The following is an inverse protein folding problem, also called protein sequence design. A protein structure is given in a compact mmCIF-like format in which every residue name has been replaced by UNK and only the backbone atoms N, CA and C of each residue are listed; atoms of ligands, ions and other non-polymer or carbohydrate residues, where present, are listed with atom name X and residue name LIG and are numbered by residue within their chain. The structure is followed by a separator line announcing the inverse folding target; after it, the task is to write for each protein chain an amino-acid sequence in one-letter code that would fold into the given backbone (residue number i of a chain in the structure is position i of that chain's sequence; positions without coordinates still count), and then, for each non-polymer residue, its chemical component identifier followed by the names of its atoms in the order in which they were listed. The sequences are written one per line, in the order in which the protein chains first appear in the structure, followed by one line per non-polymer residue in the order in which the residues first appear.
data_IF_253925716448
#
_entry.id   IF_253925716448
#
_cell.length_a   1.000
_cell.length_b   1.000
_cell.length_c   1.000
_cell.angle_alpha   90.00
_cell.angle_beta   90.00
_cell.angle_gamma   90.00
#
_symmetry.space_group_name_H-M   'P 1'
#
loop_
_entity.id
_entity.type
_entity.pdbx_description
1 polymer ?
#
# COMPACT_ATOMS: atom_id res chain seq x y z
N UNK A 1 -4.18 62.81 -49.97
CA UNK A 1 -5.19 63.91 -50.10
C UNK A 1 -6.67 63.06 -49.89
N UNK A 2 -7.39 63.94 -48.84
CA UNK A 2 -8.93 64.37 -47.83
C UNK A 2 -9.49 62.98 -47.88
N UNK A 3 -9.77 62.45 -46.11
CA UNK A 3 -10.10 63.69 -45.42
C UNK A 3 -11.59 63.76 -44.59
N UNK A 4 -11.93 64.18 -43.46
CA UNK A 4 -12.59 64.29 -42.55
C UNK A 4 -13.46 63.41 -42.17
N UNK A 5 -13.52 62.88 -41.05
CA UNK A 5 -14.70 63.31 -39.86
C UNK A 5 -15.80 63.50 -40.13
N UNK A 6 -17.11 63.08 -39.21
CA UNK A 6 -17.79 63.60 -37.96
C UNK A 6 -18.50 62.48 -37.68
N UNK A 7 -18.85 62.37 -36.38
CA UNK A 7 -19.43 61.93 -35.25
C UNK A 7 -21.08 61.74 -35.77
N UNK A 8 -22.06 60.95 -35.31
CA UNK A 8 -23.36 60.99 -34.21
C UNK A 8 -23.63 59.90 -33.30
N UNK A 9 -24.07 60.31 -32.06
CA UNK A 9 -24.31 59.13 -31.01
C UNK A 9 -26.03 58.92 -31.12
N UNK A 10 -26.42 57.24 -30.87
CA UNK A 10 -27.85 57.64 -30.75
C UNK A 10 -27.86 56.36 -29.48
N UNK A 11 -28.13 56.39 -28.76
CA UNK A 11 -28.20 55.49 -27.32
C UNK A 11 -29.71 54.02 -27.56
N UNK A 12 -29.65 53.13 -26.83
CA UNK A 12 -30.64 52.29 -25.93
C UNK A 12 -30.87 51.26 -26.92
N UNK A 13 -31.06 49.98 -26.58
CA UNK A 13 -31.41 48.88 -26.99
C UNK A 13 -30.90 47.65 -25.96
N UNK A 14 -31.15 47.50 -24.67
CA UNK A 14 -30.76 46.33 -23.65
C UNK A 14 -31.73 45.13 -24.43
N UNK A 15 -30.36 44.13 -24.58
CA UNK A 15 -31.16 42.57 -24.54
C UNK A 15 -30.27 42.40 -23.62
N UNK A 16 -30.29 41.67 -22.27
CA UNK A 16 -29.93 41.13 -21.65
C UNK A 16 -29.87 39.45 -21.96
N UNK A 17 -28.68 39.04 -22.74
CA UNK A 17 -28.55 38.15 -23.18
C UNK A 17 -27.60 37.26 -22.01
N UNK A 18 -27.59 36.66 -21.30
CA UNK A 18 -27.57 35.85 -20.34
C UNK A 18 -26.71 34.37 -21.41
N UNK A 19 -25.94 34.61 -21.62
CA UNK A 19 -25.10 33.65 -22.01
C UNK A 19 -24.40 32.72 -20.98
N UNK A 20 -25.21 31.80 -20.27
CA UNK A 20 -24.70 30.91 -18.99
C UNK A 20 -24.04 30.06 -19.96
N UNK A 21 -22.21 30.52 -19.92
CA UNK A 21 -21.70 29.47 -20.23
C UNK A 21 -21.70 27.86 -19.92
N UNK A 22 -21.33 27.08 -20.39
CA UNK A 22 -21.49 25.69 -19.84
C UNK A 22 -20.53 25.80 -18.69
N UNK A 23 -21.49 25.75 -17.34
CA UNK A 23 -20.62 25.46 -16.26
C UNK A 23 -20.19 23.75 -16.77
N UNK A 24 -18.17 24.01 -16.99
CA UNK A 24 -17.93 22.46 -16.80
C UNK A 24 -18.05 21.94 -15.60
N UNK A 25 -18.93 20.79 -15.36
CA UNK A 25 -19.28 20.53 -14.12
C UNK A 25 -17.62 19.80 -13.80
N UNK A 26 -17.44 20.15 -13.04
CA UNK A 26 -15.92 19.83 -12.18
C UNK A 26 -16.35 18.25 -12.10
N UNK A 27 -15.59 16.90 -12.45
CA UNK A 27 -15.85 16.34 -12.27
C UNK A 27 -15.73 15.39 -10.92
N UNK A 28 -16.39 16.00 -9.62
CA UNK A 28 -16.25 15.46 -8.32
C UNK A 28 -15.64 14.07 -8.41
N UNK A 29 -14.23 13.71 -7.95
CA UNK A 29 -14.00 12.92 -7.72
C UNK A 29 -14.96 12.02 -6.90
N UNK A 30 -16.14 11.29 -7.33
CA UNK A 30 -17.18 10.71 -7.18
C UNK A 30 -17.07 8.68 -7.41
N UNK A 31 -16.81 8.63 -5.79
CA UNK A 31 -16.82 7.10 -5.85
C UNK A 31 -18.54 6.77 -5.87
N UNK A 32 -18.76 5.89 -6.72
CA UNK A 32 -20.04 4.78 -7.03
C UNK A 32 -20.31 3.77 -6.13
N UNK A 33 -21.46 3.84 -5.93
CA UNK A 33 -22.33 2.46 -5.07
C UNK A 33 -21.73 1.42 -5.59
N UNK A 34 -21.41 0.19 -4.81
CA UNK A 34 -20.54 -0.47 -5.61
C UNK A 34 -20.49 -1.99 -4.30
N UNK A 35 -20.19 -3.25 -5.70
CA UNK A 35 -19.63 -4.08 -4.34
C UNK A 35 -18.58 -4.87 -5.08
N UNK A 36 -17.27 -5.39 -4.16
CA UNK A 36 -16.06 -6.28 -5.20
C UNK A 36 -16.64 -7.91 -4.20
N UNK A 37 -16.79 -9.09 -4.81
CA UNK A 37 -17.03 -10.39 -4.74
C UNK A 37 -15.32 -11.59 -4.53
N UNK A 38 -14.63 -12.00 -3.76
CA UNK A 38 -13.39 -12.37 -3.73
C UNK A 38 -13.83 -13.99 -2.97
N UNK A 39 -13.73 -15.27 -3.67
CA UNK A 39 -13.53 -16.60 -3.45
C UNK A 39 -12.65 -17.32 -2.93
N UNK A 40 -12.38 -17.78 -2.19
CA UNK A 40 -11.39 -19.10 -2.21
C UNK A 40 -11.95 -19.98 -1.54
N UNK A 41 -11.90 -21.50 -2.12
CA UNK A 41 -12.28 -23.01 -1.86
C UNK A 41 -13.78 -22.78 -1.14
N UNK A 42 -14.10 -22.52 0.17
CA UNK A 42 -15.87 -22.51 0.48
C UNK A 42 -15.85 -21.35 0.85
N UNK A 43 -15.34 -20.43 0.95
CA UNK A 43 -15.65 -18.92 1.38
C UNK A 43 -15.24 -18.32 0.57
N UNK A 44 -16.77 -16.96 0.81
CA UNK A 44 -16.71 -16.06 -0.31
C UNK A 44 -16.67 -14.72 0.63
N UNK A 45 -16.31 -14.27 0.48
CA UNK A 45 -16.37 -12.44 0.80
C UNK A 45 -16.97 -11.47 -0.55
N UNK A 46 -18.05 -10.84 0.31
CA UNK A 46 -18.81 -9.64 -0.58
C UNK A 46 -18.39 -8.31 0.40
N UNK A 47 -17.57 -6.98 0.05
CA UNK A 47 -17.46 -5.90 0.30
C UNK A 47 -18.18 -5.08 -0.76
N UNK A 48 -19.39 -4.12 0.05
CA UNK A 48 -20.54 -3.81 -0.58
C UNK A 48 -20.60 -1.87 0.15
N UNK A 49 -20.44 -1.50 -1.02
CA UNK A 49 -20.96 0.40 -0.37
C UNK A 49 -21.69 1.09 -1.23
N UNK A 50 -22.38 1.75 -0.30
CA UNK A 50 -22.68 3.26 -1.11
C UNK A 50 -21.73 4.29 -1.18
N UNK A 51 -22.47 5.15 -2.66
CA UNK A 51 -21.82 5.97 -3.29
C UNK A 51 -20.98 7.15 -2.19
N UNK A 52 -20.05 8.15 -2.68
CA UNK A 52 -19.27 8.98 -1.55
C UNK A 52 -18.93 10.03 -2.56
N UNK A 53 -18.43 10.91 -2.04
CA UNK A 53 -17.17 11.70 -2.51
C UNK A 53 -15.80 11.29 -2.76
N UNK A 54 -14.93 11.68 -1.72
CA UNK A 54 -13.86 11.60 -1.43
C UNK A 54 -13.22 9.49 -1.36
N UNK A 55 -14.05 8.99 -0.58
CA UNK A 55 -14.38 7.26 -0.24
C UNK A 55 -15.62 6.77 -0.02
N UNK A 56 -15.37 5.71 0.04
CA UNK A 56 -17.23 5.06 -0.25
C UNK A 56 -17.67 5.37 1.43
N UNK A 57 -19.15 4.77 1.44
CA UNK A 57 -19.94 5.16 2.55
C UNK A 57 -20.51 3.97 2.77
N UNK A 58 -21.27 3.59 3.85
CA UNK A 58 -21.44 2.49 4.64
C UNK A 58 -20.92 1.58 4.28
N UNK A 59 -19.83 1.29 4.16
CA UNK A 59 -18.89 -0.15 4.08
C UNK A 59 -19.67 -1.21 4.81
N UNK A 60 -19.91 -2.59 4.19
CA UNK A 60 -20.50 -3.70 4.60
C UNK A 60 -19.57 -5.06 4.05
N UNK A 61 -19.25 -5.53 5.00
CA UNK A 61 -18.42 -7.14 4.93
C UNK A 61 -19.73 -8.25 4.76
N UNK A 62 -20.06 -8.96 3.82
CA UNK A 62 -20.48 -10.13 4.73
C UNK A 62 -19.43 -11.13 3.75
N UNK A 63 -19.34 -12.38 4.46
CA UNK A 63 -19.10 -13.15 4.61
C UNK A 63 -19.65 -14.67 5.03
N UNK A 64 -19.86 -15.75 3.40
CA UNK A 64 -20.33 -16.66 3.68
C UNK A 64 -19.53 -17.92 3.46
N UNK A 65 -19.90 -19.04 4.04
CA UNK A 65 -19.25 -20.52 4.18
C UNK A 65 -20.06 -21.25 3.01
N UNK A 66 -19.91 -22.26 2.58
CA UNK A 66 -20.81 -22.86 1.53
C UNK A 66 -22.19 -22.78 1.30
N UNK A 67 -21.77 -21.80 0.38
CA UNK A 67 -23.09 -20.92 -0.02
C UNK A 67 -23.47 -20.19 1.20
N UNK A 68 -23.89 -20.45 2.64
CA UNK A 68 -24.27 -19.74 3.86
C UNK A 68 -23.48 -18.73 4.85
N UNK A 69 -24.55 -17.60 4.79
CA UNK A 69 -23.67 -16.06 5.22
C UNK A 69 -23.74 -16.60 6.73
N UNK A 70 -22.27 -16.66 7.29
CA UNK A 70 -22.21 -17.08 8.53
C UNK A 70 -21.78 -15.39 9.43
N UNK A 71 -20.86 -14.29 8.39
CA UNK A 71 -21.04 -13.36 9.11
C UNK A 71 -21.69 -12.24 8.08
N UNK A 72 -21.98 -10.70 8.50
CA UNK A 72 -22.73 -9.61 8.55
C UNK A 72 -22.34 -8.62 9.12
N UNK A 73 -21.61 -7.48 8.91
CA UNK A 73 -20.20 -6.76 9.45
C UNK A 73 -20.40 -5.05 8.82
N UNK A 74 -20.71 -4.02 10.00
CA UNK A 74 -20.93 -2.80 9.37
C UNK A 74 -19.09 -2.85 9.23
N UNK A 75 -18.68 -2.30 8.22
CA UNK A 75 -17.53 -2.01 8.59
C UNK A 75 -16.85 -0.57 9.27
N UNK A 76 -17.31 0.41 9.12
CA UNK A 76 -17.70 1.51 9.89
C UNK A 76 -17.41 1.18 11.64
N UNK A 77 -18.25 0.36 11.73
CA UNK A 77 -17.53 0.32 13.58
C UNK A 77 -16.43 -0.37 13.92
N UNK A 78 -15.41 -0.85 12.56
CA UNK A 78 -14.07 -1.54 12.56
C UNK A 78 -13.27 0.06 12.77
N UNK A 79 -13.51 0.91 12.51
CA UNK A 79 -12.64 2.24 12.35
C UNK A 79 -13.28 3.28 12.17
N UNK A 80 -13.70 4.09 12.95
CA UNK A 80 -14.39 4.90 12.92
C UNK A 80 -13.68 6.35 11.79
N UNK A 81 -12.57 6.66 11.66
CA UNK A 81 -11.99 7.80 11.07
C UNK A 81 -11.05 7.16 9.89
N UNK A 82 -10.96 6.09 9.35
CA UNK A 82 -10.41 5.66 8.15
C UNK A 82 -11.22 5.46 7.20
N UNK A 83 -10.18 5.63 6.32
CA UNK A 83 -11.36 6.11 4.35
C UNK A 83 -11.10 4.35 3.46
N UNK A 84 -12.05 3.69 3.33
CA UNK A 84 -11.90 2.84 2.46
C UNK A 84 -11.94 3.96 1.28
N UNK A 85 -12.08 2.77 -0.08
CA UNK A 85 -11.87 3.26 -1.28
C UNK A 85 -12.80 2.32 -2.05
N UNK A 86 -13.28 2.68 -3.10
CA UNK A 86 -13.32 1.75 -4.85
C UNK A 86 -12.30 0.51 -4.32
N UNK A 87 -13.21 -0.50 -4.84
CA UNK A 87 -12.02 -1.37 -5.32
C UNK A 87 -12.53 -1.96 -6.81
N UNK A 88 -11.65 -1.76 -7.68
CA UNK A 88 -11.79 -1.37 -9.19
C UNK A 88 -11.60 -2.80 -10.05
N UNK A 89 -11.02 -4.04 -9.03
CA UNK A 89 -11.24 -5.61 -9.47
C UNK A 89 -12.46 -5.65 -10.16
N UNK A 90 -12.55 -5.73 -11.65
CA UNK A 90 -13.27 -5.86 -12.33
C UNK A 90 -13.79 -4.94 -13.55
N UNK A 91 -12.81 -3.71 -13.37
CA UNK A 91 -12.65 -2.85 -14.27
C UNK A 91 -11.72 -3.22 -15.36
N UNK A 92 -11.59 -3.00 -16.36
CA UNK A 92 -10.12 -3.15 -17.84
C UNK A 92 -9.51 -2.33 -17.65
N UNK A 93 -9.66 -0.94 -17.11
CA UNK A 93 -8.86 0.01 -17.30
C UNK A 93 -7.45 0.27 -16.59
N UNK A 94 -8.29 -0.10 -14.83
CA UNK A 94 -7.43 -0.51 -13.56
C UNK A 94 -7.79 -1.65 -12.22
N UNK A 95 -6.44 -2.16 -12.44
CA UNK A 95 -7.20 -3.80 -11.35
C UNK A 95 -6.70 -3.09 -9.99
N UNK A 96 -7.23 -2.65 -9.63
CA UNK A 96 -6.84 -2.27 -7.80
C UNK A 96 -7.87 -3.00 -6.82
N UNK A 97 -7.39 -4.49 -6.01
CA UNK A 97 -7.77 -4.53 -5.06
C UNK A 97 -7.96 -4.30 -3.68
N UNK A 98 -9.30 -4.00 -2.65
CA UNK A 98 -8.73 -3.68 -1.39
C UNK A 98 -9.26 -4.76 -0.57
N UNK A 99 -9.29 -6.19 -1.63
CA UNK A 99 -10.43 -7.30 -0.38
C UNK A 99 -9.51 -8.47 -1.40
N UNK A 100 -8.84 -9.23 -0.12
CA UNK A 100 -8.39 -10.66 -0.20
C UNK A 100 -9.21 -11.71 0.69
N UNK A 101 -9.11 -12.69 -0.16
CA UNK A 101 -9.74 -14.52 0.78
C UNK A 101 -8.54 -15.52 0.02
N UNK A 102 -7.55 -15.70 0.95
CA UNK A 102 -7.02 -16.70 0.81
C UNK A 102 -6.74 -17.64 2.15
N UNK A 103 -6.06 -18.71 2.14
CA UNK A 103 -5.37 -19.37 3.21
C UNK A 103 -4.14 -18.82 4.01
N UNK A 104 -3.88 -17.95 4.93
CA UNK A 104 -2.83 -17.36 5.66
C UNK A 104 -2.57 -18.25 6.47
N UNK A 105 -2.63 -19.75 6.68
CA UNK A 105 -2.49 -20.04 8.10
C UNK A 105 -1.89 -21.59 7.87
N UNK A 106 -2.69 -21.91 6.76
CA UNK A 106 -2.03 -23.36 6.17
C UNK A 106 -3.25 -24.36 6.88
N UNK A 107 -4.57 -24.29 7.47
CA UNK A 107 -5.78 -24.73 8.18
C UNK A 107 -6.68 -25.02 6.98
N UNK A 108 -6.56 -24.79 5.84
CA UNK A 108 -7.42 -24.56 4.62
C UNK A 108 -8.76 -24.12 5.01
N UNK A 109 -8.64 -23.53 5.70
CA UNK A 109 -10.19 -22.20 5.58
C UNK A 109 -9.37 -20.79 5.45
N UNK A 110 -9.94 -20.44 4.60
CA UNK A 110 -9.53 -18.90 3.74
C UNK A 110 -9.81 -17.83 5.35
N UNK A 111 -9.12 -16.77 5.31
CA UNK A 111 -9.19 -15.50 5.81
C UNK A 111 -9.55 -14.81 4.83
N UNK A 112 -10.17 -13.99 5.35
CA UNK A 112 -10.56 -12.75 4.81
C UNK A 112 -10.22 -11.65 5.09
N UNK A 113 -9.52 -10.47 4.35
CA UNK A 113 -9.09 -9.02 4.68
C UNK A 113 -9.49 -8.29 3.53
N UNK A 114 -9.11 -6.96 4.26
CA UNK A 114 -9.48 -5.47 3.54
C UNK A 114 -8.91 -4.69 3.85
N UNK A 115 -8.37 -3.83 2.79
CA UNK A 115 -7.21 -2.70 3.37
C UNK A 115 -8.47 -1.30 3.87
N UNK A 116 -7.82 -0.38 4.48
CA UNK A 116 -8.29 0.76 4.70
C UNK A 116 -7.13 2.02 5.32
N UNK A 117 -7.49 3.43 4.94
CA UNK A 117 -6.32 4.32 4.76
C UNK A 117 -6.76 5.54 5.74
N UNK A 118 -5.84 6.03 6.26
CA UNK A 118 -5.84 7.17 7.42
C UNK A 118 -5.34 8.41 6.56
N UNK A 119 -4.57 8.44 5.43
CA UNK A 119 -4.37 9.98 5.09
C UNK A 119 -4.14 10.06 3.38
N UNK A 120 -5.50 9.90 2.87
CA UNK A 120 -5.75 9.95 1.52
C UNK A 120 -5.90 8.95 0.88
N UNK A 121 -6.48 8.36 -0.31
CA UNK A 121 -7.19 7.17 -0.91
C UNK A 121 -5.87 5.72 -1.26
N UNK A 122 -4.91 6.81 -1.06
CA UNK A 122 -3.27 5.45 -1.30
C UNK A 122 -2.13 5.37 -0.40
N UNK A 123 -2.34 6.50 0.66
CA UNK A 123 -1.13 6.13 2.02
C UNK A 123 -2.07 5.43 3.06
N UNK A 124 -1.22 4.81 3.89
CA UNK A 124 -0.83 4.75 5.11
C UNK A 124 -2.03 3.27 5.20
N UNK A 125 -1.86 2.28 4.31
CA UNK A 125 -2.54 1.31 4.31
C UNK A 125 -2.92 0.34 5.84
N UNK A 126 -3.51 0.18 6.32
CA UNK A 126 -4.13 -0.94 7.29
C UNK A 126 -4.70 -2.04 6.74
N UNK A 127 -4.52 -3.04 6.61
CA UNK A 127 -4.68 -4.11 6.18
C UNK A 127 -5.65 -4.82 8.01
N UNK A 128 -6.94 -5.45 7.38
CA UNK A 128 -7.96 -5.82 8.28
C UNK A 128 -8.31 -7.10 7.96
N UNK A 129 -7.69 -7.95 9.08
CA UNK A 129 -7.57 -9.52 8.82
C UNK A 129 -8.77 -10.09 9.57
N UNK A 130 -9.68 -11.06 8.91
CA UNK A 130 -10.85 -11.89 9.92
C UNK A 130 -10.05 -13.30 9.93
N UNK A 131 -10.39 -13.71 10.80
CA UNK A 131 -10.29 -15.61 10.60
C UNK A 131 -11.82 -15.73 11.22
N UNK A 132 -11.60 -17.39 10.49
CA UNK A 132 -13.05 -18.02 11.26
C UNK A 132 -12.73 -18.39 13.07
N UNK A 133 -14.55 -18.13 13.27
CA UNK A 133 -14.29 -18.99 14.85
C UNK A 133 -15.51 -19.91 14.47
N UNK A 134 -15.26 -21.40 15.08
CA UNK A 134 -16.03 -22.40 14.94
C UNK A 134 -16.79 -21.92 15.88
N UNK A 135 -16.57 -21.74 17.42
CA UNK A 135 -16.73 -21.51 18.50
C UNK A 135 -18.49 -20.37 18.21
N UNK A 136 -18.51 -19.34 17.58
CA UNK A 136 -19.28 -18.61 17.03
C UNK A 136 -20.16 -18.32 15.71
N UNK A 137 -19.91 -19.48 14.90
CA UNK A 137 -19.88 -19.79 13.80
C UNK A 137 -19.99 -18.39 12.80
N UNK A 138 -18.92 -17.43 13.41
CA UNK A 138 -18.40 -16.00 12.49
C UNK A 138 -17.07 -15.82 12.15
N UNK A 139 -16.48 -15.37 10.91
CA UNK A 139 -15.42 -14.40 11.07
C UNK A 139 -15.52 -13.23 12.61
N UNK A 140 -14.03 -13.00 12.82
CA UNK A 140 -13.90 -12.05 13.88
C UNK A 140 -12.38 -11.23 13.59
N UNK A 141 -12.47 -9.69 13.58
CA UNK A 141 -11.06 -9.34 13.49
C UNK A 141 -10.08 -10.37 14.05
N UNK A 142 -8.60 -10.37 13.54
CA UNK A 142 -8.06 -11.06 14.53
C UNK A 142 -6.50 -10.16 14.26
N UNK A 143 -6.56 -9.22 13.33
CA UNK A 143 -5.24 -8.42 13.44
C UNK A 143 -5.82 -7.43 12.65
N UNK A 144 -5.00 -6.07 12.86
CA UNK A 144 -4.71 -4.90 11.90
C UNK A 144 -3.13 -4.90 11.84
N UNK A 145 -3.03 -5.05 10.53
CA UNK A 145 -1.46 -5.16 9.91
C UNK A 145 -1.34 -3.47 9.35
N UNK A 146 -0.60 -2.84 9.84
CA UNK A 146 -0.17 -1.64 9.18
C UNK A 146 1.15 -1.57 8.27
N UNK A 147 1.05 -1.79 6.85
CA UNK A 147 1.84 -1.34 6.22
C UNK A 147 2.39 -0.08 5.61
N UNK A 148 1.42 1.02 5.94
CA UNK A 148 1.87 2.71 6.29
C UNK A 148 2.40 2.72 4.70
N UNK A 149 3.10 2.95 4.07
CA UNK A 149 2.99 3.78 2.53
C UNK A 149 3.73 2.88 1.53
N UNK A 150 3.29 1.56 2.15
CA UNK A 150 4.24 0.39 0.87
C UNK A 150 3.30 -0.31 0.08
N UNK A 151 3.07 -0.96 -0.40
CA UNK A 151 1.98 -1.92 -1.37
C UNK A 151 2.60 -2.77 -0.66
N UNK A 152 1.28 -4.49 -0.71
CA UNK A 152 2.03 -5.64 -0.54
C UNK A 152 0.93 -6.51 -1.69
N UNK A 153 1.52 -7.78 -1.80
CA UNK A 153 0.57 -8.87 -1.88
C UNK A 153 0.53 -9.61 -1.20
N UNK A 154 -1.14 -10.79 -1.55
CA UNK A 154 -0.98 -11.57 -0.95
C UNK A 154 -1.08 -13.24 -1.87
N UNK A 155 -0.04 -13.48 -1.53
CA UNK A 155 0.43 -14.67 -2.63
C UNK A 155 1.36 -15.87 -2.06
N UNK A 156 0.87 -17.27 -2.46
CA UNK A 156 1.84 -18.23 -1.80
C UNK A 156 2.94 -17.97 -2.66
N UNK A 157 3.95 -18.16 -2.05
CA UNK A 157 5.36 -17.67 -2.92
C UNK A 157 6.53 -18.84 -2.70
N UNK A 158 6.06 -19.95 -2.02
CA UNK A 158 6.54 -21.00 -1.79
C UNK A 158 6.17 -22.38 -2.26
N UNK A 159 4.92 -22.25 -3.39
CA UNK A 159 4.01 -23.30 -3.18
C UNK A 159 3.53 -24.00 -2.16
N UNK A 160 3.23 -24.03 -0.96
CA UNK A 160 3.05 -24.45 -0.32
C UNK A 160 2.09 -24.70 0.37
N UNK A 161 1.11 -23.93 -0.87
CA UNK A 161 -0.89 -23.99 -0.36
C UNK A 161 -1.09 -22.46 0.93
N UNK A 162 0.10 -22.32 0.91
CA UNK A 162 -0.15 -21.03 2.11
C UNK A 162 0.05 -19.86 1.87
N UNK A 163 -0.85 -18.58 1.43
CA UNK A 163 -0.44 -17.69 1.35
C UNK A 163 0.60 -16.82 2.02
N UNK A 164 1.32 -16.21 1.50
CA UNK A 164 2.42 -15.29 2.38
C UNK A 164 1.50 -13.68 2.19
N UNK A 165 2.02 -12.70 3.27
CA UNK A 165 1.94 -11.39 2.89
C UNK A 165 3.20 -10.75 2.15
N UNK A 166 3.17 -10.35 1.21
CA UNK A 166 4.82 -10.05 0.58
C UNK A 166 4.75 -8.37 -0.13
N UNK A 167 5.24 -7.59 0.81
CA UNK A 167 5.21 -6.35 0.81
C UNK A 167 6.78 -5.40 0.68
N UNK A 168 6.93 -4.62 1.69
CA UNK A 168 8.07 -3.70 1.74
C UNK A 168 8.25 -3.02 3.23
N UNK A 169 9.56 -2.78 3.32
CA UNK A 169 9.12 -2.25 4.84
C UNK A 169 9.33 -0.87 4.68
N UNK A 170 8.43 -0.20 5.07
CA UNK A 170 7.49 1.03 5.62
C UNK A 170 8.94 1.92 6.56
N UNK A 171 9.73 1.16 7.38
CA UNK A 171 10.21 1.75 8.54
C UNK A 171 11.73 2.71 8.07
N UNK A 172 11.67 2.53 6.90
CA UNK A 172 12.79 3.27 5.70
C UNK A 172 12.30 4.22 5.16
N UNK A 173 10.79 4.39 5.32
CA UNK A 173 10.49 5.86 4.54
C UNK A 173 10.87 7.23 4.94
N UNK A 174 11.55 8.02 4.41
CA UNK A 174 12.06 9.39 5.30
C UNK A 174 13.18 9.00 6.40
N UNK A 175 13.77 7.89 6.24
CA UNK A 175 14.57 7.23 6.91
C UNK A 175 15.85 7.76 6.81
N UNK A 176 16.26 8.08 5.12
CA UNK A 176 17.86 8.30 4.69
C UNK A 176 17.78 8.70 3.48
N UNK A 177 16.57 9.55 3.29
CA UNK A 177 15.95 10.67 1.99
C UNK A 177 14.72 11.15 2.39
N UNK A 178 14.46 11.65 1.35
CA UNK A 178 12.72 11.71 0.79
C UNK A 178 11.94 10.78 0.35
N UNK A 179 10.98 11.04 0.95
CA UNK A 179 10.00 9.99 0.53
C UNK A 179 10.02 9.17 -0.78
N UNK A 180 9.79 10.36 -1.58
CA UNK A 180 10.18 10.06 -3.37
C UNK A 180 11.32 9.20 -3.49
N UNK A 181 12.81 9.21 -2.94
CA UNK A 181 13.55 8.93 -2.98
C UNK A 181 14.12 7.55 -2.30
N UNK A 182 13.39 7.40 -0.56
CA UNK A 182 13.42 6.13 0.00
C UNK A 182 13.14 5.05 -0.65
N UNK A 183 14.31 3.95 -0.46
CA UNK A 183 14.20 2.61 -1.07
C UNK A 183 13.25 1.50 0.29
N UNK A 184 12.73 0.97 0.12
CA UNK A 184 12.32 -0.04 1.00
C UNK A 184 12.71 -1.31 0.58
N UNK A 185 13.22 -2.42 1.87
CA UNK A 185 13.43 -3.27 1.49
C UNK A 185 12.46 -4.58 1.23
N UNK A 186 12.82 -5.84 0.71
CA UNK A 186 11.25 -6.43 0.40
C UNK A 186 11.43 -6.70 2.03
N UNK A 187 9.47 -7.39 2.69
CA UNK A 187 9.39 -8.33 3.20
C UNK A 187 8.21 -8.66 3.17
N UNK A 188 8.50 -9.79 3.69
CA UNK A 188 7.62 -11.24 3.70
C UNK A 188 7.25 -11.37 4.91
N UNK A 189 5.64 -11.63 5.21
CA UNK A 189 5.41 -12.05 6.70
C UNK A 189 4.38 -13.62 7.01
N UNK A 190 4.36 -14.22 7.63
CA UNK A 190 3.90 -15.12 7.73
C UNK A 190 2.55 -14.99 8.65
N UNK A 191 1.65 -15.48 8.36
CA UNK A 191 0.72 -15.35 10.08
C UNK A 191 0.05 -16.88 10.25
N UNK A 192 0.22 -16.74 11.87
CA UNK A 192 -0.48 -18.18 12.19
C UNK A 192 -1.42 -17.39 13.43
N UNK A 193 -2.32 -18.72 13.20
CA UNK A 193 -3.17 -18.46 14.31
C UNK A 193 -3.17 -19.32 15.51
N UNK A 194 -3.64 -18.94 17.00
CA UNK A 194 -3.63 -19.74 18.24
C UNK A 194 -4.40 -20.57 18.30
N UNK A 195 -5.03 -21.96 17.98
CA UNK A 195 -6.41 -22.45 17.94
C UNK A 195 -7.17 -22.47 19.13
N UNK A 196 -6.57 -22.06 20.17
CA UNK A 196 -7.29 -22.24 21.24
C UNK A 196 -7.54 -20.58 22.06
N UNK A 197 -7.31 -19.24 21.62
CA UNK A 197 -7.92 -18.12 21.86
C UNK A 197 -7.85 -17.66 20.61
N UNK A 198 -7.76 -18.10 19.47
CA UNK A 198 -8.19 -17.47 18.26
C UNK A 198 -7.22 -16.37 18.49
N UNK A 199 -6.11 -15.97 18.59
CA UNK A 199 -5.10 -14.75 18.38
C UNK A 199 -3.98 -15.18 17.59
N UNK A 200 -4.06 -13.73 16.44
CA UNK A 200 -2.96 -13.89 15.46
C UNK A 200 -1.71 -13.42 16.30
N UNK A 201 -0.63 -14.21 15.05
CA UNK A 201 0.75 -13.68 15.24
C UNK A 201 1.59 -13.76 14.02
N UNK A 202 2.13 -12.62 13.81
CA UNK A 202 2.62 -12.24 12.35
C UNK A 202 4.43 -12.49 12.75
N UNK A 203 4.74 -13.20 11.40
CA UNK A 203 6.07 -13.28 11.88
C UNK A 203 6.75 -12.95 10.67
N UNK A 204 8.28 -12.04 10.50
CA UNK A 204 9.10 -11.56 9.22
C UNK A 204 9.89 -13.13 9.13
N UNK A 205 9.08 -13.59 7.31
CA UNK A 205 10.20 -14.78 7.04
C UNK A 205 10.84 -14.48 5.85
N UNK A 206 11.11 -13.34 5.45
CA UNK A 206 11.82 -12.26 4.46
C UNK A 206 13.10 -13.24 3.78
N UNK A 207 13.77 -13.79 4.94
CA UNK A 207 15.20 -14.96 4.67
C UNK A 207 15.07 -15.57 4.64
N UNK A 208 13.58 -16.07 4.27
CA UNK A 208 13.39 -17.96 3.14
C UNK A 208 13.16 -17.30 1.74
N UNK A 209 13.29 -16.07 1.49
CA UNK A 209 13.05 -15.80 -0.02
C UNK A 209 14.11 -15.09 -0.27
N UNK A 210 15.55 -15.80 -0.89
CA UNK A 210 17.01 -15.02 -0.85
C UNK A 210 17.19 -14.93 -2.17
N UNK A 211 16.52 -15.22 -3.05
CA UNK A 211 16.31 -15.08 -4.51
C UNK A 211 15.57 -13.70 -4.77
N UNK A 212 14.40 -13.45 -4.02
CA UNK A 212 13.48 -11.47 -4.10
C UNK A 212 14.46 -10.91 -3.51
N UNK A 213 15.20 -10.99 -2.53
CA UNK A 213 16.23 -10.42 -2.15
C UNK A 213 17.49 -10.29 -2.41
N UNK A 214 18.37 -10.91 -3.68
CA UNK A 214 19.12 -10.83 -4.22
C UNK A 214 18.65 -10.11 -5.45
N UNK A 215 17.35 -10.10 -6.14
CA UNK A 215 16.66 -9.42 -7.21
C UNK A 215 16.72 -8.15 -6.35
N UNK A 216 16.31 -7.55 -5.81
CA UNK A 216 16.26 -6.55 -5.20
C UNK A 216 17.87 -5.52 -4.97
N UNK A 217 18.38 -6.35 -4.22
CA UNK A 217 19.62 -6.13 -4.37
C UNK A 217 20.46 -5.72 -4.98
N UNK A 218 20.26 -6.25 -6.23
CA UNK A 218 21.11 -6.10 -7.35
C UNK A 218 20.50 -4.91 -8.15
N UNK A 219 19.32 -4.64 -8.21
CA UNK A 219 18.47 -3.12 -8.87
C UNK A 219 18.89 -2.48 -8.17
N UNK A 220 18.92 -2.25 -6.63
CA UNK A 220 20.23 -1.30 -6.22
C UNK A 220 21.13 -0.57 -6.19
N UNK A 221 21.96 -1.52 -6.21
CA UNK A 221 23.56 -1.74 -6.98
C UNK A 221 23.38 -1.10 -8.07
N UNK A 222 22.87 -1.61 -9.16
CA UNK A 222 22.79 -0.54 -10.30
C UNK A 222 22.83 0.93 -10.52
N UNK A 223 21.87 0.94 -9.38
CA UNK A 223 21.32 2.46 -9.45
C UNK A 223 22.74 3.21 -8.53
N UNK A 224 23.07 2.32 -7.24
CA UNK A 224 24.00 2.86 -6.85
C UNK A 224 25.37 3.51 -7.66
N UNK A 225 25.60 2.40 -8.43
CA UNK A 225 26.61 2.58 -9.36
C UNK A 225 26.74 3.40 -10.16
N UNK A 226 25.41 3.85 -11.25
CA UNK A 226 24.91 5.30 -11.34
C UNK A 226 25.25 5.96 -11.00
N UNK A 227 24.60 6.20 -9.87
CA UNK A 227 24.57 7.73 -9.08
C UNK A 227 25.80 8.26 -9.04
N UNK A 228 26.03 9.65 -9.29
CA UNK A 228 26.65 11.01 -9.47
C UNK A 228 26.37 11.90 -8.42
N UNK A 229 27.50 12.48 -7.43
CA UNK A 229 27.20 12.80 -6.35
C UNK A 229 26.87 14.01 -6.61
N UNK A 230 26.90 15.27 -7.73
CA UNK A 230 26.70 16.33 -7.62
C UNK A 230 24.93 16.21 -8.56
N UNK A 231 24.67 15.16 -8.80
CA UNK A 231 23.23 14.74 -9.51
C UNK A 231 22.21 14.45 -8.52
N UNK A 232 22.52 13.66 -7.55
CA UNK A 232 22.08 12.67 -6.68
C UNK A 232 22.17 12.22 -5.41
N UNK A 233 22.03 13.52 -4.71
CA UNK A 233 21.74 13.92 -3.16
C UNK A 233 21.19 12.71 -2.54
N UNK A 234 20.11 12.24 -2.76
CA UNK A 234 18.66 11.45 -2.30
C UNK A 234 19.18 9.88 -2.56
N UNK A 235 20.78 9.33 -2.75
CA UNK A 235 20.67 7.91 -3.20
C UNK A 235 21.15 7.47 -1.83
N UNK A 236 21.04 8.34 -0.52
CA UNK A 236 21.43 7.51 0.49
C UNK A 236 19.96 6.58 0.72
N UNK A 237 18.93 6.46 0.37
CA UNK A 237 17.65 5.74 0.43
C UNK A 237 18.31 4.09 -0.33
N UNK A 238 18.57 4.58 -1.35
CA UNK A 238 18.93 3.29 -1.97
C UNK A 238 20.40 2.39 -1.03
N UNK A 239 21.32 2.91 -1.03
CA UNK A 239 22.23 3.14 0.08
C UNK A 239 21.91 1.82 1.29
N UNK A 240 21.06 2.69 1.82
CA UNK A 240 20.32 1.80 3.21
C UNK A 240 19.76 0.82 2.91
N UNK A 241 18.93 0.93 1.98
CA UNK A 241 17.69 -0.47 1.48
C UNK A 241 18.56 -1.28 1.02
N UNK A 242 19.95 -1.07 0.21
CA UNK A 242 20.75 -2.44 -0.27
C UNK A 242 21.85 -3.01 1.00
N UNK A 243 21.80 -1.94 2.34
CA UNK A 243 23.31 -2.55 3.21
C UNK A 243 22.41 -3.29 3.81
N UNK A 244 20.79 -3.17 3.81
CA UNK A 244 19.83 -3.24 4.67
C UNK A 244 19.22 -5.38 4.13
N UNK A 245 19.24 -4.98 2.64
CA UNK A 245 19.29 -6.64 2.16
C UNK A 245 20.29 -7.14 2.04
N UNK A 246 21.99 -6.64 2.42
CA UNK A 246 23.11 -7.81 2.35
C UNK A 246 22.96 -7.98 4.10
N UNK A 247 22.47 -7.34 4.77
CA UNK A 247 21.91 -7.77 6.55
C UNK A 247 21.35 -9.30 6.13
N UNK A 248 19.65 -9.42 5.56
CA UNK A 248 19.15 -10.28 5.25
C UNK A 248 19.59 -11.74 4.57
N UNK A 249 20.53 -11.48 3.63
CA UNK A 249 21.52 -12.28 3.40
C UNK A 249 22.97 -12.76 3.99
N UNK A 250 22.79 -12.62 5.30
CA UNK A 250 23.99 -12.85 6.36
C UNK A 250 24.89 -12.18 5.42
N UNK A 251 24.91 -10.91 4.64
CA UNK A 251 26.26 -10.36 4.18
C UNK A 251 26.54 -9.49 4.75
N UNK A 252 26.42 -9.28 5.77
CA UNK A 252 26.29 -7.40 6.14
C UNK A 252 28.02 -6.93 6.16
N UNK A 253 28.94 -7.55 6.40
CA UNK A 253 30.43 -7.42 5.79
C UNK A 253 30.43 -6.56 4.34
N UNK A 254 29.43 -7.15 3.08
CA UNK A 254 29.56 -6.64 1.63
C UNK A 254 28.68 -5.31 2.16
N UNK A 255 27.56 -5.24 2.96
CA UNK A 255 26.88 -4.20 3.37
C UNK A 255 27.77 -2.95 3.67
N UNK A 256 28.19 -3.64 4.57
CA UNK A 256 29.81 -2.16 5.50
C UNK A 256 30.58 -1.92 4.22
N UNK A 257 30.88 -2.80 3.60
CA UNK A 257 32.24 -2.36 2.39
C UNK A 257 31.48 -1.52 1.19
N UNK A 258 30.22 -1.34 0.83
CA UNK A 258 29.41 -0.72 0.24
C UNK A 258 29.16 0.80 0.74
N UNK A 259 29.01 0.98 2.20
CA UNK A 259 28.98 2.51 2.77
C UNK A 259 30.61 3.15 2.64
N UNK A 260 31.60 1.99 2.68
CA UNK A 260 32.91 2.63 2.55
C UNK A 260 33.22 3.10 1.24
N UNK A 261 32.84 2.46 0.39
CA UNK A 261 32.65 2.88 -1.28
C UNK A 261 31.96 4.22 -1.56
N UNK A 262 30.49 4.08 -0.95
CA UNK A 262 29.55 5.55 -1.37
C UNK A 262 30.41 6.63 -0.53
N UNK A 263 31.22 6.49 0.38
CA UNK A 263 31.44 7.48 1.09
C UNK A 263 33.05 7.87 0.37
N UNK A 264 33.76 7.23 -0.38
CA UNK A 264 35.02 7.19 -1.03
C UNK A 264 34.39 8.34 -2.21
N UNK A 265 33.28 8.07 -2.62
CA UNK A 265 32.66 8.40 -3.92
C UNK A 265 31.92 10.31 -3.65
N UNK A 266 31.36 10.06 -2.21
CA UNK A 266 30.99 11.44 -1.75
C UNK A 266 29.32 11.60 -1.97
N UNK A 267 28.88 9.92 -1.69
CA UNK A 267 27.29 10.09 -1.89
C UNK A 267 26.64 9.71 -0.79
N UNK A 268 27.67 9.63 0.72
CA UNK A 268 27.09 9.44 2.01
C UNK A 268 27.09 10.95 2.80
N UNK A 269 26.71 11.05 3.50
CA UNK A 269 26.14 12.29 4.77
C UNK A 269 27.72 11.81 5.81
N UNK A 270 28.24 12.80 6.43
CA UNK A 270 28.32 12.42 7.92
C UNK A 270 27.90 11.85 8.74
N UNK A 271 28.45 10.66 9.19
CA UNK A 271 27.32 10.15 10.22
C UNK A 271 26.37 8.90 9.58
N UNK A 272 26.18 8.95 8.48
CA UNK A 272 25.56 8.01 7.90
C UNK A 272 25.57 6.71 8.11
N UNK A 273 27.29 5.58 8.40
CA UNK A 273 27.12 4.54 8.64
C UNK A 273 26.34 4.38 10.32
N UNK A 274 27.08 5.40 10.84
CA UNK A 274 26.72 5.06 12.39
C UNK A 274 24.95 5.14 12.76
N UNK A 275 24.35 5.95 11.63
CA UNK A 275 23.14 6.12 12.20
C UNK A 275 22.43 4.90 11.31
N UNK A 276 22.91 4.38 10.39
CA UNK A 276 22.43 3.17 8.98
C UNK A 276 22.23 2.30 9.91
N UNK A 277 23.84 1.59 10.69
CA UNK A 277 23.81 0.64 11.46
C UNK A 277 23.39 0.38 12.74
N UNK A 278 23.21 1.52 13.47
CA UNK A 278 22.31 1.57 14.34
C UNK A 278 20.44 1.65 14.30
N UNK A 279 19.80 1.90 13.28
CA UNK A 279 18.64 1.81 12.66
C UNK A 279 18.22 0.48 12.38
N UNK A 280 19.53 -0.53 11.75
CA UNK A 280 19.21 -1.77 10.78
C UNK A 280 19.15 -2.99 12.21
N UNK A 281 20.05 -2.37 13.44
CA UNK A 281 19.79 -3.18 14.82
C UNK A 281 18.50 -2.73 15.41
N UNK A 282 17.92 -1.40 15.46
CA UNK A 282 16.61 -1.65 16.13
C UNK A 282 15.09 -1.98 15.34
N UNK A 283 15.30 -2.29 13.74
CA UNK A 283 14.81 -2.69 13.11
C UNK A 283 14.71 -4.01 12.65
N UNK A 284 15.45 -5.16 13.39
CA UNK A 284 15.55 -6.08 13.37
C UNK A 284 16.98 -7.16 12.36
N UNK A 285 17.16 -6.18 11.24
CA UNK A 285 18.20 -6.49 10.45
C UNK A 285 19.16 -6.98 10.81
N UNK A 286 19.90 -6.44 11.84
CA UNK A 286 21.48 -6.61 12.75
C UNK A 286 21.25 -7.16 13.88
#
# INVERSE_FOLDING_TARGET
MRGLVVLVVACVGLVAGGVAGPAAAQAQNRVQAGAVAKTSGAVTATLSWKAGQFAVTKPRLTIARGGTVVSDLDVSDVCKDCLLVEDTAGNADEVFTIMHVADLTGDGEPEVSFDTFSNGAHCCTTQRIYAYRPATNSYRRVLSLYWGNVGYEVKDLDGDGTAELSGADDSFAYAFSSYAASAFPPKVLSLSLNAATGKAAVKDITRRFPAMIRSDAARLLKAIRAAKPEENREIQGAIAAYVAEQYLLGKGAVGKAEIVRARKRGLTAPGFQTNLLAFLKRTGYR
#
